data_IF_275186060454
#
_entry.id   IF_275186060454
#
_cell.length_a   1.000
_cell.length_b   1.000
_cell.length_c   1.000
_cell.angle_alpha   90.00
_cell.angle_beta   90.00
_cell.angle_gamma   90.00
#
_symmetry.space_group_name_H-M   'P 1'
#
loop_
_entity.id
_entity.type
_entity.pdbx_description
1 polymer ?
#
# COMPACT_ATOMS: atom_id res chain seq x y z
N UNK A 1 2.51 -8.03 11.35
CA UNK A 1 2.68 -8.68 10.02
C UNK A 1 1.24 -9.03 9.48
N UNK A 2 0.87 -9.28 7.98
CA UNK A 2 -0.60 -9.57 7.73
C UNK A 2 -0.65 -11.28 8.38
N UNK A 3 0.58 -11.92 7.92
CA UNK A 3 0.62 -13.56 8.35
C UNK A 3 0.19 -13.38 9.92
N UNK A 4 0.31 -12.45 10.94
CA UNK A 4 0.31 -12.41 12.35
C UNK A 4 -1.68 -12.36 12.40
N UNK A 5 -1.69 -11.70 11.80
CA UNK A 5 -3.58 -11.04 11.66
C UNK A 5 -3.89 -12.48 11.11
N UNK A 6 -3.98 -13.04 10.15
CA UNK A 6 -4.26 -14.60 9.71
C UNK A 6 -4.01 -15.89 10.59
N UNK A 7 -2.77 -15.65 11.51
CA UNK A 7 -2.50 -16.69 12.78
C UNK A 7 -3.58 -16.67 13.79
N UNK A 8 -3.41 -15.44 14.38
CA UNK A 8 -4.62 -14.92 15.38
C UNK A 8 -5.97 -14.47 15.17
N UNK A 9 -6.50 -14.40 14.03
CA UNK A 9 -7.63 -14.37 13.80
C UNK A 9 -8.70 -14.87 12.88
N UNK A 10 -7.68 -15.58 11.73
CA UNK A 10 -8.17 -16.78 10.61
C UNK A 10 -8.30 -15.94 9.49
N UNK A 11 -8.45 -17.07 8.04
CA UNK A 11 -8.05 -16.31 7.04
C UNK A 11 -9.36 -15.45 6.66
N UNK A 12 -10.27 -15.26 6.91
CA UNK A 12 -11.88 -14.87 7.28
C UNK A 12 -11.32 -13.02 7.43
N UNK A 13 -11.02 -12.74 8.45
CA UNK A 13 -10.40 -11.88 8.87
C UNK A 13 -9.84 -11.20 8.32
N UNK A 14 -8.29 -12.22 8.20
CA UNK A 14 -7.19 -11.70 6.90
C UNK A 14 -8.21 -11.02 5.48
N UNK A 15 -9.48 -11.82 5.21
CA UNK A 15 -9.67 -11.37 3.67
C UNK A 15 -10.67 -9.78 4.41
N UNK A 16 -10.97 -9.67 5.24
CA UNK A 16 -12.11 -8.46 5.41
C UNK A 16 -10.52 -7.15 5.74
N UNK A 17 -9.61 -7.50 6.53
CA UNK A 17 -8.58 -6.57 5.93
C UNK A 17 -7.97 -6.06 4.93
N UNK A 18 -7.96 -7.31 4.24
CA UNK A 18 -7.37 -6.98 2.67
C UNK A 18 -8.72 -6.41 2.02
N UNK A 19 -9.50 -6.40 2.07
CA UNK A 19 -10.80 -5.75 1.87
C UNK A 19 -10.90 -4.45 2.11
N UNK A 20 -11.00 -4.00 2.84
CA UNK A 20 -10.52 -2.69 3.72
C UNK A 20 -9.32 -1.88 3.51
N UNK A 21 -8.34 -2.82 2.90
CA UNK A 21 -7.71 -2.21 2.42
C UNK A 21 -7.87 -2.01 1.03
N UNK A 22 -7.85 -2.32 0.49
CA UNK A 22 -8.37 -2.12 -1.07
C UNK A 22 -9.35 -1.45 -0.86
N UNK A 23 -10.48 -1.27 -0.68
CA UNK A 23 -11.27 0.16 -0.60
C UNK A 23 -10.82 0.90 -0.35
N UNK A 24 -10.36 1.45 1.00
CA UNK A 24 -9.27 2.42 1.13
C UNK A 24 -8.23 3.49 -0.37
N UNK A 25 -7.40 2.16 -1.00
CA UNK A 25 -6.48 2.27 -2.19
C UNK A 25 -7.68 2.82 -3.06
N UNK A 26 -8.88 1.96 -2.97
CA UNK A 26 -9.51 3.04 -4.38
C UNK A 26 -10.17 4.48 -4.33
N UNK A 27 -10.60 4.37 -2.83
CA UNK A 27 -10.96 6.10 -2.69
C UNK A 27 -9.94 7.34 -2.80
N UNK A 28 -8.63 6.50 -2.48
CA UNK A 28 -7.72 7.56 -2.14
C UNK A 28 -6.67 7.88 -3.44
N UNK A 29 -7.00 6.94 -4.39
CA UNK A 29 -6.26 7.12 -5.69
C UNK A 29 -7.03 7.77 -7.09
N UNK A 30 -6.65 8.67 -7.67
CA UNK A 30 -7.32 9.60 -8.52
C UNK A 30 -7.67 9.02 -9.53
N UNK A 31 -9.00 9.64 -10.66
CA UNK A 31 -9.26 9.08 -11.23
C UNK A 31 -8.59 9.03 -12.67
N UNK A 32 -8.42 7.59 -13.05
CA UNK A 32 -7.11 7.18 -14.64
C UNK A 32 -6.04 6.84 -13.75
N UNK A 33 -6.20 6.28 -12.16
CA UNK A 33 -5.14 5.55 -12.06
C UNK A 33 -5.33 3.92 -12.13
N UNK A 34 -4.74 3.23 -12.12
CA UNK A 34 -4.79 1.77 -12.00
C UNK A 34 -4.46 1.00 -10.49
N UNK A 35 -5.05 0.14 -9.65
CA UNK A 35 -4.72 -0.21 -8.56
C UNK A 35 -4.85 -1.69 -7.94
N UNK A 36 -4.46 -2.77 -8.19
CA UNK A 36 -4.36 -4.13 -8.17
C UNK A 36 -3.56 -4.72 -6.93
N UNK A 37 -3.89 -5.82 -6.15
CA UNK A 37 -3.54 -6.70 -5.74
C UNK A 37 -2.71 -7.54 -6.57
N UNK A 38 -1.07 -7.81 -6.39
CA UNK A 38 -0.08 -8.50 -6.79
C UNK A 38 0.06 -10.00 -6.22
N UNK A 39 -0.40 -9.72 -5.40
CA UNK A 39 0.11 -11.57 -4.47
C UNK A 39 -0.09 -11.20 -3.00
N UNK A 40 -0.67 -11.99 -2.10
CA UNK A 40 -0.54 -11.98 -0.66
C UNK A 40 -0.64 -10.78 0.19
N UNK A 41 -0.37 -9.87 0.88
CA UNK A 41 -1.11 -8.91 1.45
C UNK A 41 0.15 -7.42 0.36
N UNK A 42 0.04 -7.49 -0.76
CA UNK A 42 1.08 -6.49 -1.63
C UNK A 42 -0.14 -6.01 -2.51
N UNK A 43 -0.25 -4.89 -2.74
CA UNK A 43 -0.66 -3.90 -3.84
C UNK A 43 0.06 -2.81 -4.20
N UNK A 44 -0.42 -2.72 -5.62
CA UNK A 44 0.70 -1.84 -6.58
C UNK A 44 -1.03 -0.81 -6.65
N UNK A 45 0.03 0.40 -7.21
CA UNK A 45 -1.14 1.96 -7.47
C UNK A 45 -0.29 1.97 -8.67
N UNK A 46 -0.50 2.38 -10.04
CA UNK A 46 0.33 3.15 -10.71
C UNK A 46 -1.03 4.52 -11.20
N UNK A 47 -0.10 5.78 -11.45
CA UNK A 47 -1.40 7.04 -11.26
C UNK A 47 -0.93 7.84 -12.19
N UNK A 48 -1.62 9.03 -12.98
CA UNK A 48 -0.78 9.83 -14.03
C UNK A 48 -0.34 11.22 -12.51
N UNK A 49 0.65 11.46 -12.85
CA UNK A 49 0.92 12.95 -12.44
C UNK A 49 2.83 12.77 -12.08
N UNK A 50 2.93 13.23 -11.14
CA UNK A 50 4.52 13.47 -10.78
C UNK A 50 4.35 12.54 -9.07
N UNK A 51 6.22 12.58 -8.63
CA UNK A 51 6.55 11.91 -7.29
C UNK A 51 5.27 12.86 -6.64
N UNK A 52 5.01 13.85 -6.02
CA UNK A 52 4.55 14.50 -5.34
C UNK A 52 2.97 14.24 -5.14
N UNK A 53 2.19 13.91 -6.25
CA UNK A 53 1.01 13.55 -6.32
C UNK A 53 0.79 12.22 -5.90
N UNK A 54 1.83 10.96 -5.75
CA UNK A 54 1.90 9.84 -5.29
C UNK A 54 1.93 10.09 -4.03
N UNK A 55 2.75 10.63 -3.68
CA UNK A 55 3.18 11.14 -2.14
C UNK A 55 1.97 11.77 -1.60
N UNK A 56 1.53 12.46 -1.95
CA UNK A 56 -0.18 13.18 -1.32
C UNK A 56 -0.86 12.01 -1.52
N UNK A 57 -1.11 10.83 -2.58
CA UNK A 57 -2.00 9.68 -2.30
C UNK A 57 -1.35 8.62 -1.25
N UNK A 58 -0.30 8.40 -1.16
CA UNK A 58 -0.04 7.86 -0.06
C UNK A 58 -0.04 8.39 1.75
N UNK A 59 0.27 9.12 1.33
CA UNK A 59 -0.27 9.65 2.89
C UNK A 59 -2.04 9.63 3.15
N UNK A 60 -2.91 10.22 2.29
CA UNK A 60 -4.11 9.64 2.88
C UNK A 60 -4.46 8.17 2.83
N UNK A 61 -3.65 7.41 1.80
CA UNK A 61 -3.58 6.13 2.11
C UNK A 61 -3.40 5.41 3.29
N UNK A 62 -2.23 5.95 3.82
CA UNK A 62 -1.69 5.93 5.07
C UNK A 62 -2.65 6.35 6.08
N UNK A 63 -3.31 7.41 5.99
CA UNK A 63 -4.28 7.84 7.26
C UNK A 63 -5.66 6.85 7.33
N UNK A 64 -5.70 6.90 6.39
CA UNK A 64 -7.24 6.31 6.14
C UNK A 64 -6.82 4.72 6.84
N UNK A 65 -5.65 3.91 6.01
CA UNK A 65 -5.70 2.84 6.72
C UNK A 65 -5.71 2.71 8.54
N UNK A 66 -4.63 3.98 8.97
CA UNK A 66 -4.64 3.82 10.25
C UNK A 66 -6.20 3.95 10.99
N UNK A 67 -7.06 4.41 10.23
CA UNK A 67 -8.74 4.38 10.94
C UNK A 67 -9.36 3.28 10.70
N UNK A 68 -8.99 1.95 10.09
CA UNK A 68 -9.71 0.99 9.92
C UNK A 68 -9.32 0.41 11.07
N UNK A 69 -10.63 0.20 11.73
CA UNK A 69 -10.90 -1.17 12.94
C UNK A 69 -11.88 -2.15 12.43
N UNK A 70 -11.40 -3.49 12.67
CA UNK A 70 -12.06 -4.54 12.70
C UNK A 70 -13.35 -5.21 13.65
N UNK A 71 -14.12 -4.63 14.14
CA UNK A 71 -15.11 -5.02 15.05
C UNK A 71 -15.49 -5.98 15.57
N UNK A 72 -15.26 -6.73 14.68
CA UNK A 72 -15.71 -8.28 14.42
C UNK A 72 -14.00 -9.17 15.10
N UNK A 73 -12.89 -8.64 15.18
CA UNK A 73 -11.77 -8.80 14.90
C UNK A 73 -11.13 -8.34 17.08
N UNK A 74 -12.12 -7.80 17.53
CA UNK A 74 -11.47 -7.55 18.58
C UNK A 74 -10.75 -6.07 18.71
N UNK A 75 -11.45 -4.96 17.74
CA UNK A 75 -11.29 -3.73 17.50
C UNK A 75 -9.77 -3.22 16.90
N UNK A 76 -9.30 -4.78 16.15
CA UNK A 76 -8.23 -4.97 15.16
C UNK A 76 -7.85 -3.60 14.25
N UNK A 77 -6.38 -3.35 14.59
CA UNK A 77 -6.04 -2.35 13.49
C UNK A 77 -4.54 -2.66 12.47
N UNK A 78 -4.47 -1.77 11.41
CA UNK A 78 -3.62 -2.49 10.67
C UNK A 78 -2.49 -1.02 10.24
N UNK A 79 -1.49 -1.35 10.02
CA UNK A 79 -1.21 -0.19 8.88
C UNK A 79 -0.43 -0.91 7.29
N UNK A 80 0.22 0.16 6.51
CA UNK A 80 0.69 -0.46 5.57
C UNK A 80 1.90 0.71 5.44
N UNK A 81 3.07 -0.33 4.71
CA UNK A 81 4.43 1.12 4.10
C UNK A 81 4.28 0.54 2.37
N UNK A 82 4.35 2.29 2.52
CA UNK A 82 4.01 2.39 0.55
C UNK A 82 5.42 2.78 0.20
N UNK A 83 6.07 1.99 -1.15
CA UNK A 83 7.30 2.71 -1.58
C UNK A 83 7.03 3.53 -3.15
N UNK A 84 7.14 4.23 -3.04
CA UNK A 84 7.45 5.53 -4.02
C UNK A 84 8.07 5.51 -5.37
N UNK A 85 7.65 5.24 -6.54
CA UNK A 85 8.87 5.61 -7.48
C UNK A 85 8.24 6.20 -8.77
N UNK A 86 8.84 7.43 -8.93
CA UNK A 86 8.27 8.12 -10.42
C UNK A 86 9.06 7.02 -11.57
N UNK A 87 8.99 7.11 -13.08
CA UNK A 87 9.35 6.46 -13.70
C UNK A 87 10.68 6.59 -13.99
N UNK A 88 11.79 6.17 -13.52
CA UNK A 88 13.18 6.94 -13.30
C UNK A 88 13.93 7.23 -14.51
N UNK A 89 13.71 6.59 -15.68
CA UNK A 89 13.69 7.21 -16.73
C UNK A 89 12.82 6.92 -18.30
N UNK A 90 12.71 7.31 -19.31
CA UNK A 90 11.99 7.06 -20.65
C UNK A 90 12.25 5.84 -21.02
N UNK A 91 13.56 4.89 -20.65
CA UNK A 91 13.90 3.72 -21.34
C UNK A 91 13.18 3.31 -20.51
N UNK A 92 13.02 3.24 -18.45
CA UNK A 92 12.93 1.87 -18.24
C UNK A 92 11.44 1.59 -17.97
N UNK A 93 11.83 -0.04 -18.12
CA UNK A 93 10.67 -0.62 -18.66
C UNK A 93 10.04 -0.95 -17.22
N UNK A 94 9.06 -1.52 -17.20
CA UNK A 94 7.64 -1.54 -16.16
C UNK A 94 8.56 -2.54 -14.84
N UNK A 95 9.51 -3.74 -15.07
CA UNK A 95 9.85 -4.30 -14.46
C UNK A 95 10.80 -3.66 -13.48
N UNK A 96 12.15 -2.76 -14.04
CA UNK A 96 12.46 -1.57 -13.23
C UNK A 96 11.60 -0.69 -12.44
N UNK A 97 10.83 -0.30 -13.14
CA UNK A 97 10.17 0.49 -12.22
C UNK A 97 9.70 0.10 -11.30
N UNK A 98 9.07 -1.05 -11.60
CA UNK A 98 8.29 -2.28 -9.96
C UNK A 98 9.64 -1.95 -8.93
N UNK A 99 10.60 -2.72 -9.66
CA UNK A 99 11.83 -2.63 -8.59
C UNK A 99 12.29 -1.44 -7.89
N UNK A 100 12.21 -0.26 -8.47
CA UNK A 100 12.37 0.74 -8.16
C UNK A 100 11.66 1.49 -7.09
N UNK A 101 10.02 0.82 -7.01
CA UNK A 101 8.94 1.39 -5.93
C UNK A 101 9.15 0.29 -4.69
N UNK A 102 9.89 -0.99 -5.08
CA UNK A 102 9.64 -2.15 -4.14
C UNK A 102 11.14 -1.58 -3.24
N UNK A 103 12.17 -1.35 -3.69
CA UNK A 103 13.76 -0.35 -2.84
C UNK A 103 12.91 0.08 -1.84
N UNK A 104 11.90 1.39 -2.27
CA UNK A 104 11.46 2.54 -1.61
C UNK A 104 10.77 1.77 -0.51
N UNK A 105 9.94 0.44 -1.07
CA UNK A 105 8.77 0.13 0.12
C UNK A 105 10.01 -0.52 1.44
N UNK A 106 11.16 -1.29 1.25
CA UNK A 106 11.99 -1.52 1.58
C UNK A 106 12.75 -0.73 2.61
N UNK A 107 12.89 0.49 1.90
CA UNK A 107 13.42 1.45 3.27
C UNK A 107 12.29 1.96 4.18
N UNK A 108 11.44 2.07 3.88
CA UNK A 108 9.61 2.72 4.73
C UNK A 108 9.70 1.00 5.60
N UNK A 109 10.14 0.12 5.28
CA UNK A 109 10.08 -1.54 6.06
C UNK A 109 11.37 -1.01 7.24
N UNK A 110 12.37 -1.18 6.83
CA UNK A 110 13.57 -0.92 7.73
C UNK A 110 13.66 0.31 8.69
N UNK A 111 12.92 1.45 8.37
CA UNK A 111 12.46 3.09 9.38
C UNK A 111 11.60 2.54 9.79
N UNK A 112 10.96 1.20 9.82
CA UNK A 112 10.14 1.31 11.25
C UNK A 112 8.56 0.87 11.00
N UNK A 113 8.57 0.89 9.73
CA UNK A 113 6.86 0.53 8.56
C UNK A 113 6.40 2.16 8.70
N UNK A 114 4.76 1.79 8.49
CA UNK A 114 3.82 2.48 8.64
C UNK A 114 3.94 4.08 8.29
N UNK A 115 4.88 4.49 6.75
CA UNK A 115 5.18 5.18 6.23
C UNK A 115 5.61 4.91 4.61
N UNK A 116 5.60 6.00 3.81
CA UNK A 116 5.77 6.24 2.75
C UNK A 116 6.94 6.54 2.56
N UNK A 117 7.38 5.97 1.65
CA UNK A 117 9.30 6.29 1.44
C UNK A 117 9.21 6.66 -0.55
N UNK A 118 10.12 7.40 -0.92
CA UNK A 118 10.20 8.09 -2.39
C UNK A 118 11.79 7.09 -2.35
N UNK A 119 11.83 6.77 -3.78
CA UNK A 119 12.81 6.14 -4.42
C UNK A 119 14.28 6.88 -4.45
#
# INVERSE_FOLDING_TARGET
>A
RFKEINDRHGHAIGDDVLRGIAEVIRRNTPIGSHAGRIGGDEFAVVLPGSAGDAEQAAERILDAVRGLTFANAGELRCSVSIGISAKPSPDTDLRGWIESADRALYRAKQAGRDRAVVA
#
